data_IF_854586557371
#
_entry.id   IF_854586557371
#
_cell.length_a   1.000
_cell.length_b   1.000
_cell.length_c   1.000
_cell.angle_alpha   90.00
_cell.angle_beta   90.00
_cell.angle_gamma   90.00
#
_symmetry.space_group_name_H-M   'P 1'
#
loop_
_entity.id
_entity.type
_entity.pdbx_description
1 polymer ?
#
# COMPACT_ATOMS: atom_id res chain seq x y z
N UNK A 1 -1.63 -13.59 4.36
CA UNK A 1 -1.24 -13.62 5.53
C UNK A 1 -0.24 -14.70 5.38
N UNK A 2 0.93 -14.88 6.06
CA UNK A 2 1.69 -15.63 6.19
C UNK A 2 2.49 -15.44 7.39
N UNK A 3 2.98 -16.66 7.36
CA UNK A 3 4.16 -16.98 8.57
C UNK A 3 5.46 -17.28 8.75
N UNK A 4 6.54 -16.85 8.93
CA UNK A 4 8.01 -17.10 8.55
C UNK A 4 8.43 -17.76 10.01
N UNK A 5 9.16 -18.81 9.75
CA UNK A 5 9.92 -19.78 10.64
C UNK A 5 10.83 -18.41 11.34
N UNK A 6 10.61 -18.31 12.99
CA UNK A 6 11.54 -17.11 13.36
C UNK A 6 11.06 -15.86 13.80
N UNK A 7 10.24 -15.58 12.84
CA UNK A 7 9.77 -14.52 12.71
C UNK A 7 8.81 -14.34 12.92
N UNK A 8 7.74 -15.27 13.14
CA UNK A 8 6.15 -15.64 13.45
C UNK A 8 5.38 -14.79 12.12
N UNK A 9 4.24 -14.28 12.53
CA UNK A 9 3.02 -13.82 11.20
C UNK A 9 3.21 -12.69 10.82
N UNK A 10 3.48 -12.63 9.25
CA UNK A 10 3.17 -11.42 8.98
C UNK A 10 2.21 -11.19 7.95
N UNK A 11 2.17 -9.63 7.60
CA UNK A 11 0.70 -8.96 6.97
C UNK A 11 1.27 -8.14 5.69
N UNK A 12 0.88 -8.80 4.49
CA UNK A 12 1.49 -7.67 3.55
C UNK A 12 0.25 -6.91 3.02
N UNK A 13 0.88 -5.55 2.83
CA UNK A 13 0.02 -4.80 2.53
C UNK A 13 0.73 -4.64 0.72
N UNK A 14 -0.14 -4.93 -0.55
CA UNK A 14 -0.42 -4.48 -1.83
C UNK A 14 -0.92 -3.24 -2.10
N UNK A 15 -0.22 -2.52 -2.85
CA UNK A 15 -0.41 -1.24 -3.48
C UNK A 15 -0.35 -1.73 -4.83
N UNK A 16 -1.43 -2.07 -6.14
CA UNK A 16 -1.70 -1.58 -7.68
C UNK A 16 -1.85 -0.83 -8.31
N UNK A 17 -1.52 -0.28 -9.18
CA UNK A 17 -1.80 0.98 -10.44
C UNK A 17 -1.83 0.31 -11.19
N UNK A 18 -3.65 0.67 -11.71
CA UNK A 18 -4.38 0.20 -12.69
C UNK A 18 -3.79 0.38 -14.21
N UNK A 19 -3.14 1.65 -13.90
CA UNK A 19 -2.68 2.58 -15.56
C UNK A 19 -1.44 1.99 -16.12
N UNK A 20 0.17 1.76 -14.94
CA UNK A 20 1.41 1.86 -15.40
C UNK A 20 1.53 0.03 -14.65
N UNK A 21 0.50 -0.69 -14.12
CA UNK A 21 0.55 -1.88 -13.95
C UNK A 21 1.64 -2.14 -12.83
N UNK A 22 2.18 -1.18 -12.18
CA UNK A 22 3.10 -1.09 -11.10
C UNK A 22 2.60 -1.83 -9.98
N UNK A 23 3.55 -2.61 -9.35
CA UNK A 23 2.56 -3.20 -7.90
C UNK A 23 3.91 -3.42 -7.15
N UNK A 24 3.55 -2.78 -5.55
CA UNK A 24 4.60 -2.85 -4.45
C UNK A 24 3.85 -3.31 -3.42
N UNK A 25 4.48 -3.94 -2.42
CA UNK A 25 4.45 -4.77 -1.31
C UNK A 25 5.43 -4.33 -0.23
N UNK A 26 4.51 -4.20 0.66
CA UNK A 26 4.89 -3.81 2.48
C UNK A 26 4.66 -5.00 3.24
N UNK A 27 5.34 -5.58 4.13
CA UNK A 27 5.10 -6.59 5.38
C UNK A 27 5.45 -6.06 5.97
N UNK A 28 4.54 -6.09 6.95
CA UNK A 28 3.99 -6.00 8.47
C UNK A 28 4.52 -7.05 9.50
N UNK A 29 5.03 -6.82 10.22
CA UNK A 29 4.58 -7.79 11.58
C UNK A 29 2.85 -8.01 12.54
N UNK A 30 2.46 -6.07 12.27
CA UNK A 30 0.89 -6.25 12.74
C UNK A 30 0.24 -6.06 11.81
N UNK A 31 -1.03 -6.27 12.50
CA UNK A 31 -2.55 -6.04 11.40
C UNK A 31 -3.15 -5.03 12.27
N UNK A 32 -2.54 -3.55 12.07
CA UNK A 32 -3.40 -2.53 11.97
C UNK A 32 -4.00 -1.70 10.68
N UNK A 33 -4.69 -0.57 11.28
CA UNK A 33 -5.30 0.00 9.86
C UNK A 33 -4.39 1.58 9.63
N UNK A 34 -3.37 1.65 10.52
CA UNK A 34 -2.24 2.93 10.19
C UNK A 34 -1.91 2.06 8.63
N UNK A 35 -1.16 0.60 8.80
CA UNK A 35 -0.30 0.31 7.83
C UNK A 35 -0.62 0.49 6.05
N UNK A 36 -2.24 1.39 5.82
CA UNK A 36 -2.44 1.43 4.77
C UNK A 36 -1.99 3.36 4.86
N UNK A 37 -2.11 3.80 5.72
CA UNK A 37 -1.03 5.07 5.03
C UNK A 37 0.38 5.16 5.25
N UNK A 38 0.97 4.27 6.34
CA UNK A 38 2.22 3.98 6.16
C UNK A 38 2.75 3.88 4.65
N UNK A 39 2.11 2.92 4.39
CA UNK A 39 2.47 2.33 2.98
C UNK A 39 2.34 3.84 1.92
N UNK A 40 1.29 4.19 1.82
CA UNK A 40 1.07 5.52 0.96
C UNK A 40 2.03 6.50 1.28
N UNK A 41 2.38 7.19 2.08
CA UNK A 41 3.03 8.20 2.55
C UNK A 41 4.41 7.67 2.29
N UNK A 42 4.87 6.77 2.29
CA UNK A 42 6.08 6.20 2.84
C UNK A 42 7.06 5.63 1.09
N UNK A 43 5.88 5.34 0.00
CA UNK A 43 6.38 4.53 -0.78
C UNK A 43 5.38 5.24 -2.14
N UNK A 44 4.25 4.77 -2.00
CA UNK A 44 3.74 5.45 -3.18
C UNK A 44 3.17 6.49 -3.69
N UNK A 45 3.10 7.58 -2.84
CA UNK A 45 3.16 9.36 -3.15
C UNK A 45 4.42 9.28 -3.20
N UNK A 46 5.07 9.38 -3.04
CA UNK A 46 6.63 9.87 -3.33
C UNK A 46 6.88 9.19 -4.56
N UNK A 47 6.66 7.79 -5.08
CA UNK A 47 7.28 7.03 -6.06
C UNK A 47 6.44 7.50 -7.16
N UNK A 48 5.08 8.20 -7.50
CA UNK A 48 4.44 8.55 -8.26
C UNK A 48 4.50 10.12 -8.44
N UNK A 49 4.98 10.94 -7.26
CA UNK A 49 5.89 12.04 -7.13
C UNK A 49 7.10 12.27 -8.50
N UNK A 50 7.66 11.53 -8.32
CA UNK A 50 8.94 11.37 -8.71
C UNK A 50 9.11 10.99 -10.45
N UNK A 51 7.80 10.22 -10.08
CA UNK A 51 7.58 9.75 -11.92
C UNK A 51 6.74 10.66 -12.58
N UNK A 52 6.71 11.95 -12.00
CA UNK A 52 5.28 13.02 -12.54
C UNK A 52 3.94 12.61 -12.67
N UNK A 53 3.91 11.86 -12.05
CA UNK A 53 2.52 10.30 -12.42
C UNK A 53 1.50 11.35 -11.22
N UNK A 54 0.63 11.73 -11.81
CA UNK A 54 -0.87 11.74 -10.62
C UNK A 54 -1.31 10.62 -10.37
N UNK A 55 -1.77 10.72 -8.82
CA UNK A 55 -2.52 9.29 -8.40
C UNK A 55 -3.84 10.07 -8.67
N UNK A 56 -4.92 9.51 -8.98
CA UNK A 56 -6.56 10.15 -8.80
C UNK A 56 -7.19 9.56 -7.91
N UNK A 57 -7.21 8.50 -7.56
CA UNK A 57 -8.21 7.80 -6.38
C UNK A 57 -7.43 6.38 -6.13
N UNK A 58 -7.14 6.06 -4.86
CA UNK A 58 -7.20 5.15 -4.18
C UNK A 58 -8.65 3.90 -3.61
N UNK A 59 -8.53 2.82 -4.02
CA UNK A 59 -9.23 2.21 -3.33
C UNK A 59 -8.52 1.38 -3.04
N UNK A 60 -9.79 0.85 -1.65
CA UNK A 60 -9.42 0.10 -0.30
C UNK A 60 -10.63 -1.12 -0.32
N UNK A 61 -9.94 -2.23 -0.02
CA UNK A 61 -11.25 -3.70 0.03
C UNK A 61 -11.80 -3.23 0.95
N UNK A 62 -12.14 -2.53 1.99
CA UNK A 62 -13.38 -1.88 3.08
C UNK A 62 -14.06 -1.05 2.78
N UNK A 63 -14.47 -0.40 1.32
CA UNK A 63 -15.24 0.08 1.00
C UNK A 63 -14.55 1.70 1.28
N UNK A 64 -15.71 3.19 0.95
CA UNK A 64 -15.39 3.75 -0.44
C UNK A 64 -14.79 4.92 0.58
N UNK A 65 -13.46 4.82 1.47
CA UNK A 65 -12.62 5.74 1.70
C UNK A 65 -11.98 5.99 0.63
N UNK A 66 -12.26 6.81 -0.38
CA UNK A 66 -11.70 7.68 -1.68
C UNK A 66 -11.24 8.59 -1.09
N UNK A 67 -9.76 8.41 -0.72
CA UNK A 67 -8.38 9.22 -0.61
C UNK A 67 -8.53 10.08 -2.16
N UNK A 68 -9.06 11.18 -2.21
CA UNK A 68 -8.29 12.45 -3.38
C UNK A 68 -7.29 12.90 -2.62
N UNK A 69 -6.49 12.79 -3.75
CA UNK A 69 -4.97 13.42 -3.15
C UNK A 69 -4.98 14.36 -4.13
#
# INVERSE_FOLDING_TARGET
MGTIKGVGRIYQQTFIDSYSKVAMAKFYDRKNALVAADMLNDKVVPWFEEEGVRLLRILTDRGPNIVEI
#
